data_IF_480795747180
#
_entry.id   IF_480795747180
#
_cell.length_a   1.000
_cell.length_b   1.000
_cell.length_c   1.000
_cell.angle_alpha   90.00
_cell.angle_beta   90.00
_cell.angle_gamma   90.00
#
_symmetry.space_group_name_H-M   'P 1'
#
loop_
_entity.id
_entity.type
_entity.pdbx_description
1 polymer ?
#
# COMPACT_ATOMS: atom_id res chain seq x y z
N UNK A 1 -11.62 3.28 -12.78
CA UNK A 1 -11.73 2.55 -11.91
C UNK A 1 -12.37 1.82 -11.39
N UNK A 2 -13.91 2.85 -10.86
CA UNK A 2 -15.37 2.44 -10.16
C UNK A 2 -16.09 1.28 -11.79
N UNK A 3 -15.88 1.84 -12.47
CA UNK A 3 -16.40 0.64 -13.68
C UNK A 3 -15.82 -0.91 -13.74
N UNK A 4 -14.36 -0.85 -13.95
CA UNK A 4 -13.66 -2.06 -13.57
C UNK A 4 -14.11 -2.71 -12.42
N UNK A 5 -14.23 -2.04 -11.12
CA UNK A 5 -14.59 -2.77 -9.97
C UNK A 5 -15.74 -3.36 -10.41
N UNK A 6 -16.94 -3.11 -10.85
CA UNK A 6 -18.17 -3.70 -11.08
C UNK A 6 -17.71 -4.56 -11.80
N UNK A 7 -17.30 -4.54 -12.86
CA UNK A 7 -17.18 -5.69 -13.77
C UNK A 7 -16.23 -6.82 -13.38
N UNK A 8 -15.32 -6.70 -12.95
CA UNK A 8 -14.48 -7.37 -12.12
C UNK A 8 -14.99 -8.50 -10.41
N UNK A 9 -15.99 -7.88 -10.00
CA UNK A 9 -16.38 -7.79 -8.72
C UNK A 9 -18.00 -8.77 -9.18
N UNK A 10 -18.43 -8.07 -10.29
CA UNK A 10 -20.02 -8.55 -10.36
C UNK A 10 -20.09 -9.69 -11.28
N UNK A 11 -19.48 -9.17 -12.66
CA UNK A 11 -20.29 -9.88 -13.74
C UNK A 11 -18.56 -11.28 -13.86
N UNK A 12 -17.26 -10.88 -13.62
CA UNK A 12 -16.23 -11.98 -13.59
C UNK A 12 -16.30 -12.67 -12.41
N UNK A 13 -16.99 -12.18 -11.29
CA UNK A 13 -16.96 -12.85 -9.96
C UNK A 13 -15.80 -13.13 -9.29
N UNK A 14 -14.32 -12.18 -9.50
CA UNK A 14 -13.21 -12.30 -8.70
C UNK A 14 -13.94 -12.32 -7.57
N UNK A 15 -13.07 -13.05 -6.31
CA UNK A 15 -13.01 -12.57 -4.90
C UNK A 15 -12.87 -11.14 -4.50
N UNK A 16 -11.87 -10.38 -5.14
CA UNK A 16 -12.02 -8.99 -4.85
C UNK A 16 -10.55 -7.90 -5.22
N UNK A 17 -10.22 -7.19 -5.47
CA UNK A 17 -8.92 -6.62 -5.68
C UNK A 17 -8.42 -5.67 -4.72
N UNK A 18 -6.76 -5.91 -4.73
CA UNK A 18 -5.99 -5.08 -4.55
C UNK A 18 -5.75 -3.04 -5.17
N UNK A 19 -6.15 -2.45 -4.61
CA UNK A 19 -6.01 -1.26 -5.14
C UNK A 19 -5.03 -0.41 -4.32
N UNK A 20 -4.26 0.00 -5.14
CA UNK A 20 -3.36 1.61 -4.56
C UNK A 20 -3.20 2.53 -5.48
N UNK A 21 -3.03 3.64 -4.90
CA UNK A 21 -2.49 4.96 -6.07
C UNK A 21 -1.05 4.52 -7.09
N UNK A 22 -1.31 5.63 -8.00
CA UNK A 22 -0.33 5.24 -9.17
C UNK A 22 0.56 6.89 -8.10
N UNK A 23 2.16 6.77 -7.92
CA UNK A 23 2.49 7.85 -7.45
C UNK A 23 3.92 8.29 -8.11
N UNK A 24 4.23 9.63 -8.19
CA UNK A 24 5.67 9.82 -8.56
C UNK A 24 6.69 9.21 -8.23
N UNK A 25 7.22 8.03 -8.68
CA UNK A 25 8.72 8.15 -8.07
C UNK A 25 9.92 7.79 -9.30
N UNK A 26 10.81 7.99 -9.11
CA UNK A 26 12.38 8.17 -9.98
C UNK A 26 11.82 7.91 -11.40
N UNK A 27 10.71 6.84 -11.84
CA UNK A 27 11.03 6.43 -13.04
C UNK A 27 9.53 6.63 -13.80
N UNK A 28 8.66 7.21 -13.54
CA UNK A 28 7.45 7.80 -14.15
C UNK A 28 6.98 9.08 -14.29
N UNK A 29 6.51 9.03 -15.47
CA UNK A 29 6.27 10.89 -15.73
C UNK A 29 4.92 11.28 -15.06
N UNK A 30 5.72 12.80 -14.24
CA UNK A 30 4.42 13.36 -13.41
C UNK A 30 3.04 13.69 -13.69
N UNK A 31 3.18 13.75 -15.16
CA UNK A 31 2.02 13.83 -15.47
C UNK A 31 0.77 12.78 -15.69
N UNK A 32 1.48 11.35 -15.40
CA UNK A 32 0.63 10.42 -15.23
C UNK A 32 0.56 9.95 -13.62
N UNK A 33 0.47 10.88 -12.61
CA UNK A 33 1.04 10.43 -11.23
C UNK A 33 -0.28 11.06 -10.40
N UNK A 34 -0.55 11.08 -9.42
CA UNK A 34 -1.08 11.89 -8.79
C UNK A 34 -0.31 12.20 -7.01
N UNK A 35 -0.67 13.46 -6.90
CA UNK A 35 0.00 14.18 -5.06
C UNK A 35 -0.88 13.28 -4.56
N UNK A 36 -0.06 13.46 -2.77
CA UNK A 36 -0.82 12.88 -1.53
C UNK A 36 -2.02 13.34 -1.54
N UNK A 37 -2.53 14.44 -1.82
CA UNK A 37 -4.46 14.80 -1.62
C UNK A 37 -5.20 14.21 -2.77
N UNK A 38 -4.25 14.40 -3.75
CA UNK A 38 -5.62 13.72 -4.92
C UNK A 38 -5.61 12.30 -4.89
N UNK A 39 -4.84 11.70 -4.45
CA UNK A 39 -5.11 10.14 -3.93
C UNK A 39 -6.05 9.93 -3.10
N UNK A 40 -6.15 10.74 -1.66
CA UNK A 40 -7.28 10.55 -0.97
C UNK A 40 -8.71 10.92 -1.35
N UNK A 41 -8.33 12.10 -1.85
CA UNK A 41 -10.20 12.59 -2.24
C UNK A 41 -10.52 11.11 -3.68
N UNK A 42 -9.58 10.81 -4.30
CA UNK A 42 -9.81 9.80 -5.23
C UNK A 42 -10.42 8.32 -4.42
N UNK A 43 -9.85 7.85 -3.60
CA UNK A 43 -9.83 7.08 -2.29
C UNK A 43 -11.05 6.90 -1.68
N UNK A 44 -11.93 8.50 -1.12
CA UNK A 44 -12.57 8.44 -0.30
C UNK A 44 -14.25 8.76 -1.08
N UNK A 45 -13.89 8.78 -2.61
CA UNK A 45 -15.18 8.29 -4.01
C UNK A 45 -14.67 6.84 -3.60
N UNK A 46 -14.30 5.89 -3.82
CA UNK A 46 -13.37 4.86 -4.03
C UNK A 46 -14.34 3.93 -2.56
N UNK A 47 -13.72 4.26 -1.91
CA UNK A 47 -14.52 3.78 -0.14
C UNK A 47 -15.80 3.73 -0.32
N UNK A 48 -16.47 4.87 -0.53
CA UNK A 48 -18.08 5.07 -0.50
C UNK A 48 -18.59 4.37 -1.58
N UNK A 49 -18.23 4.29 -3.02
CA UNK A 49 -19.09 3.30 -3.78
C UNK A 49 -18.83 2.08 -3.63
N UNK A 50 -17.56 1.65 -3.47
CA UNK A 50 -17.26 0.44 -2.93
C UNK A 50 -18.10 -0.51 -1.85
N UNK A 51 -18.70 -0.15 -0.90
CA UNK A 51 -19.44 0.00 0.52
C UNK A 51 -20.55 -0.04 -0.35
N UNK A 52 -21.49 0.91 -0.87
CA UNK A 52 -22.26 1.39 -1.38
C UNK A 52 -23.16 0.21 -2.49
N UNK A 53 -21.91 -0.31 -3.16
CA UNK A 53 -22.06 -0.91 -4.33
C UNK A 53 -21.53 -2.66 -3.89
N UNK A 54 -21.31 -2.58 -2.69
CA UNK A 54 -20.66 -4.21 -2.51
C UNK A 54 -19.40 -4.52 -3.43
N UNK A 55 -18.85 -3.89 -3.55
CA UNK A 55 -17.43 -4.03 -4.02
C UNK A 55 -16.32 -4.49 -3.30
N UNK A 56 -15.81 -5.63 -3.87
CA UNK A 56 -14.78 -6.36 -2.87
C UNK A 56 -13.51 -5.45 -3.20
N UNK A 57 -13.18 -4.90 -2.28
CA UNK A 57 -12.22 -3.89 -2.12
C UNK A 57 -11.20 -4.57 -1.39
N UNK A 58 -9.90 -5.63 -1.62
CA UNK A 58 -8.96 -6.28 -0.51
C UNK A 58 -7.92 -5.11 -0.22
N UNK A 59 -8.43 -4.39 0.89
CA UNK A 59 -7.31 -3.48 1.64
C UNK A 59 -7.75 -3.61 3.07
N UNK A 60 -6.79 -3.77 3.88
CA UNK A 60 -7.30 -3.63 5.35
C UNK A 60 -7.91 -2.37 6.32
N UNK A 61 -8.97 -2.62 7.19
CA UNK A 61 -9.28 -1.03 7.63
C UNK A 61 -8.58 -0.34 7.92
N UNK A 62 -7.63 -0.31 8.30
CA UNK A 62 -6.34 0.45 8.28
C UNK A 62 -5.60 1.20 7.49
N UNK A 63 -5.43 0.45 6.76
CA UNK A 63 -4.71 0.89 5.12
C UNK A 63 -6.06 1.74 4.08
N UNK A 64 -7.28 1.09 4.66
CA UNK A 64 -8.40 1.63 3.67
C UNK A 64 -8.13 3.24 4.52
N UNK A 65 -8.18 3.45 5.24
CA UNK A 65 -8.15 4.79 6.58
C UNK A 65 -6.84 5.64 6.31
N UNK A 66 -5.78 5.13 5.91
CA UNK A 66 -4.54 5.94 5.19
C UNK A 66 -4.68 6.30 4.24
N UNK A 67 -5.19 5.47 3.12
CA UNK A 67 -6.11 5.84 1.76
C UNK A 67 -6.77 6.97 1.39
N UNK A 68 -7.82 6.97 2.92
CA UNK A 68 -8.74 8.08 2.43
C UNK A 68 -7.96 9.70 3.44
N UNK A 69 -6.59 9.72 3.79
CA UNK A 69 -6.38 10.66 4.71
C UNK A 69 -7.09 10.81 6.23
N UNK A 70 -7.57 9.58 6.82
CA UNK A 70 -8.32 9.58 8.02
C UNK A 70 -7.19 9.26 9.30
N UNK A 71 -6.29 8.42 8.70
CA UNK A 71 -4.63 8.22 9.30
C UNK A 71 -3.73 8.43 8.85
N UNK A 72 -2.37 8.68 9.88
CA UNK A 72 -0.83 8.93 9.17
C UNK A 72 -0.48 7.85 9.01
N UNK A 73 0.29 6.75 8.17
CA UNK A 73 1.20 5.53 8.64
C UNK A 73 2.66 6.00 8.64
N UNK A 74 3.88 5.61 9.32
CA UNK A 74 5.14 5.25 8.49
C UNK A 74 5.06 4.20 7.93
N UNK A 75 5.77 4.44 6.58
CA UNK A 75 6.25 3.49 5.44
C UNK A 75 6.66 2.40 6.54
N UNK A 76 6.49 0.88 5.96
CA UNK A 76 7.76 -0.02 6.37
C UNK A 76 7.76 -0.75 5.36
N UNK A 77 9.24 -0.17 4.64
CA UNK A 77 9.69 -0.75 3.33
C UNK A 77 10.17 -2.14 3.46
N UNK A 78 10.66 -2.06 4.84
CA UNK A 78 11.62 -3.93 4.68
C UNK A 78 9.78 -5.20 4.45
N UNK A 79 8.82 -4.49 4.67
CA UNK A 79 7.65 -5.39 4.67
C UNK A 79 7.09 -6.38 3.63
N UNK A 80 7.33 -5.90 2.61
CA UNK A 80 7.58 -6.63 1.43
C UNK A 80 8.17 -6.16 0.24
N UNK A 81 9.75 -6.97 0.90
CA UNK A 81 10.71 -7.26 -0.57
C UNK A 81 10.85 -8.38 -1.19
N UNK A 82 11.25 -7.85 -1.83
CA UNK A 82 11.42 -8.84 -3.35
C UNK A 82 12.82 -9.17 -3.97
N UNK A 83 12.65 -10.69 -4.04
CA UNK A 83 13.98 -11.37 -4.47
C UNK A 83 14.21 -11.91 -6.04
N UNK A 84 14.82 -11.13 -7.20
CA UNK A 84 14.76 -11.68 -8.17
C UNK A 84 16.15 -12.94 -8.43
N UNK A 85 16.64 -12.96 -9.53
CA UNK A 85 17.81 -13.92 -9.99
C UNK A 85 19.03 -13.22 -9.77
N UNK A 86 19.43 -12.04 -9.58
CA UNK A 86 20.42 -11.29 -9.44
C UNK A 86 20.49 -11.03 -7.54
N UNK A 87 19.22 -10.79 -7.40
CA UNK A 87 19.21 -10.80 -6.12
C UNK A 87 18.34 -10.61 -5.19
N UNK A 88 18.07 -9.91 -3.53
CA UNK A 88 17.32 -9.54 -2.98
C UNK A 88 17.14 -7.72 -3.25
N UNK A 89 15.87 -7.09 -3.70
CA UNK A 89 16.01 -5.90 -3.70
C UNK A 89 15.18 -4.64 -2.43
N UNK A 90 16.37 -3.95 -2.40
CA UNK A 90 16.24 -3.04 -1.25
C UNK A 90 15.63 -1.39 -1.80
N UNK A 91 15.79 -0.29 -1.33
CA UNK A 91 14.63 -0.73 -0.15
C UNK A 91 13.05 -1.68 -0.25
N UNK A 92 12.44 -1.48 -1.79
CA UNK A 92 11.41 -1.60 -2.07
C UNK A 92 11.43 -2.53 -3.24
N UNK A 93 10.66 -2.35 -3.95
CA UNK A 93 10.56 -3.07 -5.21
C UNK A 93 10.58 -1.89 -6.77
N UNK A 94 10.19 -0.90 -5.76
CA UNK A 94 9.91 0.13 -7.35
C UNK A 94 11.79 0.96 -7.20
N UNK A 95 11.86 1.25 -5.79
CA UNK A 95 13.22 2.24 -6.22
C UNK A 95 14.18 1.43 -6.44
N UNK A 96 14.36 -0.12 -5.51
CA UNK A 96 15.75 -0.53 -5.75
C UNK A 96 17.03 -0.34 -6.06
N UNK A 97 17.43 0.66 -4.29
CA UNK A 97 18.79 1.50 -4.71
C UNK A 97 19.99 0.11 -4.47
N UNK A 98 19.55 -0.63 -4.18
CA UNK A 98 20.44 -2.08 -4.26
C UNK A 98 19.83 -3.28 -4.55
N UNK A 99 20.95 -4.14 -4.20
CA UNK A 99 21.02 -5.79 -4.74
C UNK A 99 21.43 -6.54 -4.17
N UNK A 100 21.02 -7.38 -2.84
CA UNK A 100 21.90 -7.84 -1.98
C UNK A 100 22.09 -9.41 -2.28
N UNK A 101 23.31 -10.66 -2.45
CA UNK A 101 23.17 -11.73 -1.93
C UNK A 101 22.10 -12.56 -1.01
N UNK A 102 22.26 -11.68 -0.50
CA UNK A 102 21.09 -12.76 1.05
C UNK A 102 20.35 -12.16 1.64
N UNK A 103 19.36 -12.27 2.34
CA UNK A 103 18.38 -11.37 3.13
C UNK A 103 19.21 -10.63 4.05
N UNK A 104 19.79 -11.12 4.95
CA UNK A 104 20.12 -10.50 5.80
C UNK A 104 21.18 -9.35 5.81
N UNK A 105 21.95 -9.54 4.58
CA UNK A 105 23.15 -8.42 3.58
C UNK A 105 22.16 -7.39 3.35
N UNK A 106 20.55 -7.68 3.17
CA UNK A 106 19.61 -6.78 2.39
C UNK A 106 19.33 -5.94 4.04
N UNK A 107 19.02 -6.81 5.02
CA UNK A 107 18.26 -5.99 6.57
C UNK A 107 19.06 -5.20 7.36
N UNK A 108 20.24 -5.37 7.08
CA UNK A 108 21.98 -4.63 7.24
C UNK A 108 22.35 -3.92 6.71
N UNK A 109 22.12 -4.00 5.18
CA UNK A 109 22.97 -3.29 4.12
C UNK A 109 21.81 -1.38 3.62
N UNK A 110 20.48 -1.78 4.65
CA UNK A 110 20.04 -0.38 4.06
C UNK A 110 19.34 0.34 5.04
N UNK A 111 19.72 1.83 5.40
CA UNK A 111 19.14 2.56 6.00
C UNK A 111 17.46 3.21 6.11
N UNK A 112 16.59 2.01 6.73
CA UNK A 112 15.29 2.08 6.36
C UNK A 112 14.92 2.88 6.62
N UNK A 113 15.09 3.83 7.74
CA UNK A 113 14.50 5.31 7.74
C UNK A 113 14.24 5.89 7.27
N UNK A 114 15.54 5.94 6.61
CA UNK A 114 15.76 7.03 5.44
C UNK A 114 14.68 6.94 4.64
N UNK A 115 13.77 6.15 4.06
CA UNK A 115 12.42 5.87 3.46
C UNK A 115 10.94 6.35 3.66
N UNK A 116 10.25 6.44 2.88
CA UNK A 116 9.22 6.71 2.80
C UNK A 116 8.71 8.37 2.99
N UNK A 117 7.75 9.02 2.99
CA UNK A 117 6.87 9.89 2.56
C UNK A 117 7.78 10.98 4.24
N UNK A 118 8.42 11.88 3.71
CA UNK A 118 9.15 12.78 4.57
C UNK A 118 10.20 12.71 4.60
N UNK A 119 10.84 11.13 4.13
CA UNK A 119 12.10 11.17 4.53
C UNK A 119 12.74 10.82 3.32
N UNK A 120 12.21 10.93 2.36
CA UNK A 120 12.72 10.83 1.04
C UNK A 120 11.98 11.24 0.20
N UNK A 121 12.50 12.52 -0.81
CA UNK A 121 11.93 13.38 -1.80
C UNK A 121 10.84 12.10 -2.62
N UNK A 122 11.37 11.10 -3.21
CA UNK A 122 11.06 10.10 -4.46
C UNK A 122 9.53 8.92 -3.79
N UNK A 123 9.60 9.14 -1.76
CA UNK A 123 8.66 8.56 -1.72
C UNK A 123 7.15 9.70 -0.96
N UNK A 124 7.67 11.03 -1.61
CA UNK A 124 6.59 12.06 -0.44
C UNK A 124 4.80 11.62 -0.88
N UNK A 125 4.71 11.39 -2.16
CA UNK A 125 3.37 10.72 -2.46
C UNK A 125 3.23 9.02 -2.81
N UNK A 126 3.90 8.28 -1.96
CA UNK A 126 3.88 7.28 -1.87
C UNK A 126 2.52 6.52 -1.04
N UNK A 127 1.70 6.09 -1.24
CA UNK A 127 0.70 4.98 -0.95
C UNK A 127 0.46 3.38 -0.77
N UNK A 128 1.48 3.31 -1.56
CA UNK A 128 1.07 1.84 -2.09
C UNK A 128 1.38 0.79 -1.21
N UNK A 129 0.21 -0.09 -1.18
CA UNK A 129 -0.08 -1.19 -0.20
C UNK A 129 1.36 -1.89 0.37
N UNK A 130 2.63 -2.42 -0.67
CA UNK A 130 3.74 -2.74 0.08
C UNK A 130 4.91 -2.46 0.32
N UNK A 131 4.59 -1.08 1.05
CA UNK A 131 5.13 -0.14 2.52
C UNK A 131 4.11 0.16 3.64
N UNK A 132 2.63 -0.38 2.87
CA UNK A 132 1.63 0.47 4.10
C UNK A 132 1.28 -0.43 4.61
N UNK A 133 0.33 -1.67 4.14
CA UNK A 133 -0.23 -2.88 4.24
C UNK A 133 0.35 -3.09 5.46
N UNK A 134 1.85 -3.84 5.21
CA UNK A 134 3.05 -4.04 6.76
C UNK A 134 3.04 -3.19 7.38
N UNK A 135 2.46 -1.93 7.11
CA UNK A 135 2.28 -0.65 8.37
C UNK A 135 1.10 -0.82 9.41
N UNK A 136 0.50 -1.20 8.47
CA UNK A 136 -1.24 -1.04 8.55
C UNK A 136 -1.69 -2.85 9.78
N UNK A 137 -0.35 -3.57 9.36
CA UNK A 137 -0.68 -4.77 9.85
C UNK A 137 0.30 -4.77 11.43
N UNK A 138 1.19 -3.18 11.59
CA UNK A 138 2.16 -3.72 12.67
C UNK A 138 1.09 -2.72 13.69
N UNK A 139 0.13 -1.44 13.13
CA UNK A 139 -0.13 -1.04 13.90
C UNK A 139 -1.81 -1.72 14.68
N UNK A 140 -1.76 -2.44 13.80
CA UNK A 140 -3.16 -3.46 14.44
C UNK A 140 -2.40 -4.32 15.05
N UNK A 141 -1.50 -5.14 15.38
CA UNK A 141 -1.11 -5.80 16.41
C UNK A 141 -0.68 -4.61 17.77
N UNK A 142 -0.21 -3.45 17.61
CA UNK A 142 -0.47 -2.52 18.69
C UNK A 142 -1.64 -2.53 19.27
N UNK A 143 -2.98 -2.87 19.25
CA UNK A 143 -4.04 -2.28 19.34
C UNK A 143 -4.98 -3.15 19.79
N UNK A 144 -5.66 -4.35 21.12
CA UNK A 144 -6.59 -5.22 21.14
C UNK A 144 -7.91 -4.19 19.92
N UNK A 145 -8.33 -3.42 19.82
CA UNK A 145 -9.34 -3.03 19.14
C UNK A 145 -8.92 -2.98 17.93
N UNK A 146 -7.75 -2.44 17.56
CA UNK A 146 -7.69 -2.64 16.13
C UNK A 146 -7.26 -4.16 15.55
N UNK A 147 -6.75 -4.61 16.38
CA UNK A 147 -6.98 -6.03 15.96
C UNK A 147 -8.19 -7.43 15.77
N UNK A 148 -8.88 -6.78 16.68
CA UNK A 148 -10.74 -6.97 16.60
C UNK A 148 -11.25 -6.97 15.25
N UNK A 149 -10.97 -5.72 15.02
CA UNK A 149 -11.79 -4.97 13.85
C UNK A 149 -11.12 -5.89 12.62
N UNK A 150 -9.25 -6.00 12.81
CA UNK A 150 -9.06 -6.27 11.64
C UNK A 150 -9.37 -7.71 11.42
N UNK A 151 -9.77 -8.70 12.56
CA UNK A 151 -10.06 -10.35 12.73
C UNK A 151 -11.37 -10.14 11.76
N UNK A 152 -12.31 -9.15 12.46
CA UNK A 152 -14.02 -9.55 11.88
C UNK A 152 -13.70 -8.79 10.19
N UNK A 153 -12.72 -8.44 9.39
CA UNK A 153 -12.91 -7.69 8.51
C UNK A 153 -12.44 -8.66 7.70
N UNK A 154 -11.13 -9.63 8.29
CA UNK A 154 -10.73 -11.03 7.54
C UNK A 154 -11.73 -12.46 7.43
N UNK A 155 -12.57 -12.33 8.66
CA UNK A 155 -13.51 -12.96 8.59
C UNK A 155 -14.95 -12.62 7.52
N UNK A 156 -15.51 -11.44 7.17
CA UNK A 156 -16.87 -10.91 6.65
C UNK A 156 -16.27 -10.39 5.54
N UNK A 157 -15.07 -9.49 5.42
CA UNK A 157 -14.92 -9.17 3.58
C UNK A 157 -15.19 -7.81 4.51
#
# INVERSE_FOLDING_TARGET
>A
MLEMMHYLTNEVGIDGMLIAPGYQYSQIDPALTMTRAEHEEKFRVIRKVARQRGYRWLASPIYQEFLTGERKLKCAPWGSITRNPYGWKGPCYLLTDGIFPTYDALLEGMEWEDYGPGNDPRCEHCAIHSGFEPSAAYEAAGSIKESARSMAWTLTG
#
